data_IF_035074804265
#
_entry.id   IF_035074804265
#
_cell.length_a   1.000
_cell.length_b   1.000
_cell.length_c   1.000
_cell.angle_alpha   90.00
_cell.angle_beta   90.00
_cell.angle_gamma   90.00
#
_symmetry.space_group_name_H-M   'P 1'
#
loop_
_entity.id
_entity.type
_entity.pdbx_description
1 polymer ?
#
# COMPACT_ATOMS: atom_id res chain seq x y z
N UNK A 1 -13.55 -19.86 0.28
CA UNK A 1 -12.40 -20.39 -1.35
C UNK A 1 -11.31 -19.32 -0.17
N UNK A 2 -10.23 -19.66 0.37
CA UNK A 2 -8.87 -19.39 1.04
C UNK A 2 -7.94 -18.86 -0.33
N UNK A 3 -8.32 -17.59 -0.99
CA UNK A 3 -6.92 -17.07 -1.02
C UNK A 3 -6.04 -16.78 -0.40
N UNK A 4 -5.26 -17.31 -0.21
CA UNK A 4 -3.43 -17.58 0.63
C UNK A 4 -2.85 -16.16 0.20
N UNK A 5 -3.71 -14.90 -0.27
CA UNK A 5 -2.70 -13.70 -0.61
C UNK A 5 -2.52 -12.94 0.08
N UNK A 6 -0.99 -12.65 0.27
CA UNK A 6 -0.20 -11.99 1.37
C UNK A 6 -0.68 -10.54 1.02
N UNK A 7 -0.91 -9.53 2.47
CA UNK A 7 -1.09 -8.50 2.47
C UNK A 7 0.58 -7.52 3.42
N UNK A 8 0.52 -6.71 2.75
CA UNK A 8 1.38 -5.61 3.41
C UNK A 8 1.09 -4.73 3.98
N UNK A 9 0.63 -4.45 5.07
CA UNK A 9 0.20 -3.25 5.76
C UNK A 9 1.74 -1.86 6.00
N UNK A 10 1.46 -0.78 6.13
CA UNK A 10 2.24 0.07 6.01
C UNK A 10 1.63 1.14 7.40
N UNK A 11 2.70 1.96 8.21
CA UNK A 11 2.14 2.39 8.87
C UNK A 11 2.59 3.80 8.40
N UNK A 12 1.83 4.84 8.60
CA UNK A 12 2.84 6.26 8.63
C UNK A 12 1.65 6.98 9.67
N UNK A 13 2.80 7.62 10.69
CA UNK A 13 2.07 8.21 11.92
C UNK A 13 1.25 9.96 11.23
N UNK A 14 0.58 10.44 11.74
CA UNK A 14 -0.52 11.88 11.97
C UNK A 14 0.73 12.79 11.11
N UNK A 15 1.97 12.89 12.28
CA UNK A 15 2.37 14.10 11.86
C UNK A 15 3.62 14.20 10.58
N UNK A 16 3.34 12.46 10.35
CA UNK A 16 3.83 12.43 8.46
C UNK A 16 2.93 12.92 7.58
N UNK A 17 2.02 13.02 7.66
CA UNK A 17 0.79 12.86 7.20
C UNK A 17 0.48 14.62 6.02
N UNK A 18 0.95 15.20 6.32
CA UNK A 18 1.23 16.93 5.71
C UNK A 18 1.22 16.67 4.37
N UNK A 19 1.70 15.65 3.66
CA UNK A 19 1.44 15.60 2.25
C UNK A 19 -0.05 15.20 1.58
N UNK A 20 -0.73 14.66 2.73
CA UNK A 20 -2.23 14.01 2.70
C UNK A 20 -1.80 12.33 2.36
N UNK A 21 -2.91 11.50 2.13
CA UNK A 21 -3.41 10.18 1.65
C UNK A 21 -2.69 10.44 0.21
N UNK A 22 -2.85 11.08 -0.66
CA UNK A 22 -2.74 10.97 -2.24
C UNK A 22 -0.93 11.37 -2.31
N UNK A 23 -0.09 11.96 -1.95
CA UNK A 23 0.85 12.34 -1.84
C UNK A 23 1.67 10.99 -0.97
N UNK A 24 1.46 10.27 0.16
CA UNK A 24 1.94 9.50 0.81
C UNK A 24 1.92 8.21 -0.29
N UNK A 25 0.62 8.12 -0.94
CA UNK A 25 0.83 6.92 -1.91
C UNK A 25 1.82 7.13 -3.05
N UNK A 26 1.72 8.29 -3.82
CA UNK A 26 2.38 8.88 -4.93
C UNK A 26 4.08 8.46 -4.00
N UNK A 27 4.31 8.69 -3.14
CA UNK A 27 6.06 8.25 -2.78
C UNK A 27 5.79 6.61 -2.39
N UNK A 28 4.82 6.28 -2.22
CA UNK A 28 5.04 4.79 -2.35
C UNK A 28 5.52 4.05 -3.53
N UNK A 29 4.56 4.66 -4.73
CA UNK A 29 4.51 4.08 -6.30
C UNK A 29 5.70 4.82 -6.81
N UNK A 30 6.50 5.74 -6.54
CA UNK A 30 7.30 6.01 -7.26
C UNK A 30 8.47 5.39 -7.16
N UNK A 31 8.70 4.20 -5.90
CA UNK A 31 9.54 3.61 -5.76
C UNK A 31 9.37 1.98 -6.75
N UNK A 32 8.00 2.35 -7.12
CA UNK A 32 7.20 0.86 -7.57
C UNK A 32 7.28 0.44 -9.18
N UNK A 33 7.21 -0.50 -9.65
CA UNK A 33 6.88 -0.20 -11.57
C UNK A 33 5.78 -0.85 -11.68
N UNK A 34 4.80 -0.41 -12.93
CA UNK A 34 3.89 -1.90 -12.92
C UNK A 34 3.73 -2.99 -12.87
N UNK A 35 5.06 -3.48 -13.57
CA UNK A 35 5.68 -4.80 -13.18
C UNK A 35 5.89 -5.52 -12.40
N UNK A 36 5.92 -4.53 -11.17
CA UNK A 36 5.66 -5.18 -9.31
C UNK A 36 4.78 -5.14 -9.49
N UNK A 37 3.58 -4.19 -9.33
CA UNK A 37 2.45 -4.45 -8.68
C UNK A 37 0.88 -4.81 -9.44
N UNK A 38 1.43 -5.06 -10.86
CA UNK A 38 -0.06 -5.06 -11.57
C UNK A 38 -0.58 -6.48 -11.06
N UNK A 39 -1.93 -6.99 -10.42
CA UNK A 39 -2.44 -7.43 -10.07
C UNK A 39 -3.13 -6.86 -8.56
N UNK A 40 -2.27 -6.34 -8.27
CA UNK A 40 -2.05 -6.61 -6.45
C UNK A 40 -3.35 -5.04 -6.34
N UNK A 41 -4.13 -5.49 -4.98
CA UNK A 41 -5.37 -4.37 -4.46
C UNK A 41 -4.24 -3.50 -3.62
N UNK A 42 -4.78 -2.19 -3.38
CA UNK A 42 -4.50 -1.28 -2.48
C UNK A 42 -5.80 -0.64 -1.98
N UNK A 43 -5.40 -0.22 -0.70
CA UNK A 43 -6.25 0.27 -0.17
C UNK A 43 -5.82 1.30 1.20
N UNK A 44 -6.41 2.19 1.59
CA UNK A 44 -5.67 2.59 2.99
C UNK A 44 -6.62 3.46 3.52
N UNK A 45 -6.41 3.92 5.09
CA UNK A 45 -7.13 4.66 5.75
C UNK A 45 -6.50 5.20 6.84
N UNK A 46 -7.24 5.84 8.18
CA UNK A 46 -6.80 6.11 9.12
C UNK A 46 -7.41 5.15 10.31
N UNK A 47 -6.20 4.69 11.07
CA UNK A 47 -6.91 3.58 11.98
C UNK A 47 -6.51 4.31 13.43
N UNK A 48 -7.03 5.26 14.10
CA UNK A 48 -6.84 5.51 15.23
C UNK A 48 -6.24 7.09 14.68
N UNK A 49 -4.54 7.36 15.22
CA UNK A 49 -3.33 7.84 15.11
C UNK A 49 -2.57 7.71 13.49
N UNK A 50 -2.71 6.67 13.15
CA UNK A 50 -1.96 6.00 11.88
C UNK A 50 -2.91 5.86 10.63
N UNK A 51 -1.84 6.21 9.63
CA UNK A 51 -2.95 6.22 8.31
C UNK A 51 -2.22 4.74 7.66
N UNK A 52 -2.68 4.03 7.72
CA UNK A 52 -2.29 2.46 7.04
C UNK A 52 -2.50 2.59 5.86
N UNK A 53 -1.50 2.10 4.83
CA UNK A 53 -1.62 1.79 3.49
C UNK A 53 -1.45 -0.06 3.50
N UNK A 54 -2.48 -0.44 2.38
CA UNK A 54 -2.14 -2.14 2.57
C UNK A 54 -2.11 -2.12 0.74
N UNK A 55 -1.04 -3.13 0.68
CA UNK A 55 -0.94 -3.58 -0.85
C UNK A 55 -1.21 -5.40 -0.11
N UNK A 56 -2.29 -5.76 -1.35
CA UNK A 56 -2.08 -7.09 -1.00
C UNK A 56 -2.95 -7.93 -2.58
N UNK A 57 -2.97 -9.15 -2.92
CA UNK A 57 -3.37 -10.13 -4.11
C UNK A 57 -2.08 -10.83 -4.36
N UNK A 58 -0.81 -10.58 -3.60
CA UNK A 58 0.05 -11.14 -4.19
C UNK A 58 0.44 -12.52 -3.69
N UNK A 59 1.29 -13.77 -4.41
CA UNK A 59 2.15 -14.84 -3.91
C UNK A 59 3.31 -14.27 -2.52
N UNK A 60 3.39 -15.04 -1.79
CA UNK A 60 4.26 -14.95 -0.95
C UNK A 60 5.79 -14.08 -1.52
N UNK A 61 6.20 -14.77 -2.80
CA UNK A 61 7.64 -14.40 -2.96
C UNK A 61 6.88 -13.47 -4.39
N UNK A 62 6.14 -13.04 -4.80
CA UNK A 62 5.97 -11.42 -5.22
C UNK A 62 6.12 -10.55 -4.32
N UNK A 63 5.22 -10.43 -3.22
CA UNK A 63 5.10 -9.68 -2.08
C UNK A 63 6.53 -9.67 -1.06
N UNK A 64 7.54 -10.92 -1.28
CA UNK A 64 8.52 -10.16 -0.59
C UNK A 64 9.45 -9.25 -1.69
N UNK A 65 9.15 -9.26 -3.19
CA UNK A 65 9.92 -8.38 -4.11
C UNK A 65 9.62 -7.12 -3.82
N UNK A 66 8.12 -7.21 -4.08
CA UNK A 66 7.75 -5.65 -3.52
C UNK A 66 8.85 -4.67 -2.39
N UNK A 67 8.26 -5.73 -1.30
CA UNK A 67 8.55 -5.25 0.44
C UNK A 67 10.31 -4.36 -0.16
N UNK A 68 10.96 -5.71 -0.57
CA UNK A 68 12.53 -4.96 -0.93
C UNK A 68 12.64 -4.02 -1.92
N UNK A 69 11.49 -3.45 -2.51
CA UNK A 69 11.37 -2.43 -4.09
C UNK A 69 11.19 -1.09 -2.62
N UNK A 70 9.98 -1.15 -1.55
CA UNK A 70 9.81 -0.48 -0.73
C UNK A 70 10.64 0.56 0.22
N UNK A 71 11.39 -1.12 0.29
CA UNK A 71 12.32 -0.55 1.65
C UNK A 71 13.57 -0.25 0.86
N UNK A 72 13.86 -0.16 -0.26
CA UNK A 72 14.85 0.30 -1.23
C UNK A 72 14.58 2.33 -1.44
N UNK A 73 13.04 2.48 -1.34
CA UNK A 73 12.53 3.77 -1.70
C UNK A 73 12.33 4.64 -0.21
N UNK A 74 13.94 5.36 -0.60
CA UNK A 74 14.01 5.97 1.15
C UNK A 74 13.01 7.51 1.54
N UNK A 75 12.56 7.88 0.47
CA UNK A 75 12.00 8.83 0.39
C UNK A 75 10.06 8.55 1.20
N UNK A 76 10.28 7.37 0.62
CA UNK A 76 8.66 6.58 1.08
C UNK A 76 8.98 5.67 2.72
N UNK A 77 9.85 5.30 2.71
CA UNK A 77 11.03 4.71 4.00
C UNK A 77 10.96 6.30 5.10
N UNK A 78 10.68 7.26 4.93
CA UNK A 78 11.11 8.27 5.76
C UNK A 78 10.00 8.64 6.56
N UNK A 79 8.63 8.08 5.42
CA UNK A 79 7.70 8.77 6.39
C UNK A 79 6.89 7.63 7.30
N UNK A 80 7.43 6.05 7.03
CA UNK A 80 6.67 5.19 8.02
C UNK A 80 7.29 5.21 9.77
N UNK A 81 6.18 4.77 10.56
CA UNK A 81 6.60 4.90 12.09
C UNK A 81 7.88 4.35 11.99
N UNK A 82 8.63 4.99 12.92
CA UNK A 82 9.99 4.00 13.55
C UNK A 82 9.82 2.92 14.04
N UNK A 83 8.84 2.71 14.97
CA UNK A 83 9.05 1.41 15.75
C UNK A 83 7.44 0.61 14.93
N UNK A 84 7.96 -0.81 14.22
CA UNK A 84 6.71 -1.33 13.56
C UNK A 84 5.81 -0.69 12.42
N UNK A 85 7.11 -0.64 11.63
CA UNK A 85 6.31 0.24 10.42
C UNK A 85 5.26 -0.70 9.19
N UNK A 86 5.38 -1.94 9.62
CA UNK A 86 4.22 -2.99 8.79
C UNK A 86 3.56 -3.64 9.69
N UNK A 87 3.03 -3.60 9.13
CA UNK A 87 1.63 -5.16 9.30
C UNK A 87 1.73 -6.13 8.63
N UNK A 88 1.75 -7.59 9.61
CA UNK A 88 1.72 -8.41 9.20
C UNK A 88 0.39 -9.00 8.97
N UNK A 89 -0.34 -9.83 7.51
CA UNK A 89 -1.30 -10.58 7.41
C UNK A 89 -2.47 -10.65 8.41
N UNK A 90 -2.66 -11.56 9.11
CA UNK A 90 -3.22 -12.12 9.87
C UNK A 90 -3.92 -10.85 10.40
N UNK A 91 -4.00 -9.80 10.53
CA UNK A 91 -4.21 -8.27 11.04
C UNK A 91 -5.10 -7.19 10.44
N UNK A 92 -4.92 -7.54 9.06
CA UNK A 92 -5.44 -6.35 7.87
C UNK A 92 -7.01 -6.82 7.18
N UNK A 93 -7.15 -8.26 7.44
CA UNK A 93 -8.66 -8.86 7.11
C UNK A 93 -9.81 -8.50 7.81
N UNK A 94 -9.81 -7.49 8.85
CA UNK A 94 -10.53 -6.92 9.94
C UNK A 94 -10.34 -5.15 10.34
N UNK A 95 -9.89 -4.59 8.86
CA UNK A 95 -10.26 -3.17 8.96
C UNK A 95 -10.82 -2.39 7.89
N UNK A 96 -12.33 -2.40 8.99
CA UNK A 96 -13.18 -2.08 7.49
C UNK A 96 -13.00 -0.56 7.55
N UNK A 97 -12.25 0.32 8.15
CA UNK A 97 -11.42 1.67 7.78
C UNK A 97 -10.89 2.42 6.66
N UNK A 98 -10.41 0.75 5.97
CA UNK A 98 -9.66 0.76 4.44
C UNK A 98 -10.60 1.18 3.43
N UNK A 99 -9.99 2.40 2.88
CA UNK A 99 -11.02 2.26 1.74
C UNK A 99 -10.49 1.68 0.47
N UNK A 100 -10.74 1.41 -0.55
CA UNK A 100 -10.32 0.36 -1.74
C UNK A 100 -10.07 1.80 -2.57
N UNK A 101 -8.30 1.57 -2.88
CA UNK A 101 -7.74 2.32 -4.17
C UNK A 101 -7.91 1.61 -5.77
N UNK A 102 -8.45 0.21 -5.50
CA UNK A 102 -8.70 -0.26 -6.27
C UNK A 102 -7.66 -1.49 -6.42
N UNK A 103 -7.46 -2.09 -7.89
CA UNK A 103 -6.79 -3.08 -8.70
C UNK A 103 -5.59 -2.47 -9.68
N UNK A 104 -4.49 -2.75 -9.12
CA UNK A 104 -3.23 -2.30 -10.35
C UNK A 104 -3.70 -2.61 -11.85
N UNK A 105 -3.65 -2.30 -12.87
CA UNK A 105 -4.02 -3.00 -14.07
C UNK A 105 -2.50 -3.55 -14.70
N UNK A 106 -2.58 -3.65 -15.87
CA UNK A 106 -0.91 -4.09 -17.06
C UNK A 106 -0.43 -2.61 -17.26
N UNK A 107 -1.23 -1.61 -17.06
CA UNK A 107 -0.81 -0.48 -17.88
C UNK A 107 -0.35 1.02 -16.70
N UNK A 108 -0.62 0.21 -14.94
CA UNK A 108 -0.40 0.90 -14.01
C UNK A 108 -1.32 1.99 -13.88
N UNK A 109 -2.80 1.68 -14.28
CA UNK A 109 -4.15 2.39 -13.35
C UNK A 109 -4.78 1.55 -12.36
N UNK A 110 -5.30 2.19 -11.50
CA UNK A 110 -6.13 1.63 -10.97
C UNK A 110 -7.72 1.59 -11.25
N UNK A 111 -8.44 -0.05 -11.48
CA UNK A 111 -9.48 -0.73 -11.48
C UNK A 111 -10.43 -0.35 -10.38
N UNK A 112 -11.80 0.12 -9.86
CA UNK A 112 -12.46 -0.66 -9.16
C UNK A 112 -12.53 -0.19 -7.83
N UNK A 113 -11.92 0.83 -7.33
CA UNK A 113 -11.22 1.28 -6.44
C UNK A 113 -13.10 2.14 -6.23
N UNK A 114 -13.42 2.85 -4.60
CA UNK A 114 -14.12 3.74 -3.95
C UNK A 114 -13.15 5.12 -4.21
N UNK A 115 -11.82 5.05 -3.97
CA UNK A 115 -11.30 6.08 -3.80
C UNK A 115 -10.07 6.26 -5.01
N UNK A 116 -9.92 6.78 -6.07
CA UNK A 116 -8.87 6.76 -7.31
C UNK A 116 -8.41 8.13 -6.98
N UNK A 117 -7.12 8.64 -6.32
CA UNK A 117 -6.89 9.98 -6.69
C UNK A 117 -6.27 10.60 -7.82
N UNK A 118 -7.17 9.29 -9.21
CA UNK A 118 -6.12 9.84 -10.35
C UNK A 118 -4.46 9.17 -10.66
N UNK A 119 -4.46 8.59 -9.52
CA UNK A 119 -2.58 7.57 -9.15
C UNK A 119 -2.57 6.24 -10.18
N UNK A 120 -1.27 6.58 -10.44
CA UNK A 120 -0.40 5.69 -11.63
C UNK A 120 0.62 5.28 -11.26
N UNK A 121 0.51 4.39 -11.79
CA UNK A 121 2.11 3.71 -11.40
C UNK A 121 3.17 3.59 -13.00
N UNK A 122 4.24 3.80 -12.93
CA UNK A 122 4.92 3.79 -14.29
C UNK A 122 5.69 2.69 -14.49
#
# INVERSE_FOLDING_TARGET
MFIDHFALGMRIPKENMDIGPKGCMEKLLSGLTRYNISGLGLSGGWVEDVYVIVIMGGSLSFMRNVYRRILANEDFCALLCKDRPFIENNRLAKMPELESFGMVDENGAFLGGNCCFGLTVR
#
